data_IF_048959859944
#
_entry.id   IF_048959859944
#
_cell.length_a   1.000
_cell.length_b   1.000
_cell.length_c   1.000
_cell.angle_alpha   90.00
_cell.angle_beta   90.00
_cell.angle_gamma   90.00
#
_symmetry.space_group_name_H-M   'P 1'
#
loop_
_entity.id
_entity.type
_entity.pdbx_description
1 polymer ?
#
# COMPACT_ATOMS: atom_id res chain seq x y z
N UNK A 1 9.83 -3.33 18.38
CA UNK A 1 11.56 -2.68 18.78
C UNK A 1 11.94 -4.33 19.63
N UNK A 2 11.17 -5.05 20.17
CA UNK A 2 11.64 -6.40 20.96
C UNK A 2 12.20 -6.90 20.14
N UNK A 3 11.99 -7.07 18.86
CA UNK A 3 13.26 -8.11 18.11
C UNK A 3 14.30 -8.12 17.91
N UNK A 4 14.43 -6.55 17.57
CA UNK A 4 15.92 -6.17 17.76
C UNK A 4 16.60 -6.10 19.18
N UNK A 5 15.88 -5.86 20.02
CA UNK A 5 16.32 -5.62 21.63
C UNK A 5 16.41 -7.29 22.03
N UNK A 6 16.11 -7.99 21.34
CA UNK A 6 16.30 -9.80 21.86
C UNK A 6 17.55 -9.94 20.99
N UNK A 7 17.67 -9.81 19.73
CA UNK A 7 18.86 -10.23 19.19
C UNK A 7 20.45 -9.32 19.85
N UNK A 8 19.69 -8.17 20.29
CA UNK A 8 21.16 -7.23 20.60
C UNK A 8 21.50 -7.99 22.13
N UNK A 9 20.24 -8.63 22.77
CA UNK A 9 20.96 -8.98 24.41
C UNK A 9 21.63 -10.45 24.24
N UNK A 10 21.24 -10.95 23.56
CA UNK A 10 21.57 -12.29 23.00
C UNK A 10 22.94 -12.77 22.81
N UNK A 11 23.48 -11.32 21.92
CA UNK A 11 24.87 -11.10 21.29
C UNK A 11 25.59 -10.63 22.51
N UNK A 12 25.23 -9.51 23.24
CA UNK A 12 25.92 -9.12 24.32
C UNK A 12 26.42 -9.73 25.58
N UNK A 13 24.91 -11.34 25.39
CA UNK A 13 25.42 -12.01 26.62
C UNK A 13 26.21 -13.30 26.48
N UNK A 14 26.33 -13.11 24.79
CA UNK A 14 27.86 -14.07 24.37
C UNK A 14 26.61 -15.31 24.17
N UNK A 15 25.52 -15.75 24.20
CA UNK A 15 24.40 -16.63 23.30
C UNK A 15 24.32 -16.76 21.91
N UNK A 16 24.97 -15.34 21.12
CA UNK A 16 25.02 -15.16 19.97
C UNK A 16 26.49 -14.93 19.17
N UNK A 17 27.13 -15.48 18.32
CA UNK A 17 28.06 -15.25 18.34
C UNK A 17 28.48 -13.89 17.35
N UNK A 18 27.80 -13.92 16.99
CA UNK A 18 27.36 -12.40 16.16
C UNK A 18 25.81 -12.05 16.35
N UNK A 19 25.50 -10.42 16.26
CA UNK A 19 24.15 -10.12 16.68
C UNK A 19 23.77 -9.83 14.97
N UNK A 20 22.14 -10.88 14.79
CA UNK A 20 22.03 -10.93 13.50
C UNK A 20 21.71 -9.92 12.60
N UNK A 21 21.55 -9.76 12.20
CA UNK A 21 20.64 -8.77 11.20
C UNK A 21 19.51 -9.01 10.50
N UNK A 22 18.50 -7.79 10.55
CA UNK A 22 17.34 -8.15 10.69
C UNK A 22 16.47 -7.93 9.65
N UNK A 23 15.77 -8.18 8.18
CA UNK A 23 15.03 -8.05 6.94
C UNK A 23 13.68 -7.82 7.24
N UNK A 24 12.89 -6.88 7.13
CA UNK A 24 11.54 -6.44 7.00
C UNK A 24 11.17 -7.20 5.70
N UNK A 25 10.65 -8.59 5.58
CA UNK A 25 9.58 -9.01 4.90
C UNK A 25 8.27 -8.70 4.63
N UNK A 26 7.99 -8.07 5.73
CA UNK A 26 6.60 -7.51 5.35
C UNK A 26 6.13 -7.19 7.45
N UNK A 27 5.46 -5.96 7.72
CA UNK A 27 4.67 -5.68 8.65
C UNK A 27 3.47 -5.02 8.19
N UNK A 28 2.85 -4.75 9.33
CA UNK A 28 1.26 -4.05 9.47
C UNK A 28 1.85 -3.11 8.98
N UNK A 29 2.94 -1.99 9.01
CA UNK A 29 3.34 -0.44 8.56
C UNK A 29 3.48 -0.43 7.03
N UNK A 30 4.84 -1.21 6.65
CA UNK A 30 5.15 -1.09 5.40
C UNK A 30 5.83 -2.72 5.22
N UNK A 31 5.87 -2.60 3.67
CA UNK A 31 6.32 -3.86 3.00
C UNK A 31 7.59 -3.58 1.91
N UNK A 32 8.78 -2.87 2.88
CA UNK A 32 10.00 -2.33 2.05
C UNK A 32 10.56 -3.51 0.79
N UNK A 33 10.66 -4.37 1.36
CA UNK A 33 10.91 -5.42 0.17
C UNK A 33 10.34 -5.52 -1.67
N UNK A 34 8.84 -5.17 -0.98
CA UNK A 34 8.07 -5.11 -2.17
C UNK A 34 8.14 -3.70 -2.88
N UNK A 35 7.94 -2.59 -1.73
CA UNK A 35 8.08 -1.33 -2.48
C UNK A 35 9.38 -0.99 -3.38
N UNK A 36 10.59 -1.71 -2.62
CA UNK A 36 11.94 -1.16 -3.30
C UNK A 36 12.20 -1.82 -4.36
N UNK A 37 11.45 -3.14 -4.59
CA UNK A 37 11.41 -3.99 -6.04
C UNK A 37 10.57 -3.31 -6.61
N UNK A 38 9.17 -2.34 -6.32
CA UNK A 38 8.89 -1.88 -7.80
C UNK A 38 9.29 -0.56 -8.01
N UNK A 39 9.57 0.56 -7.08
CA UNK A 39 10.48 1.38 -7.15
C UNK A 39 11.82 1.61 -8.52
N UNK A 40 12.50 -0.05 -8.13
CA UNK A 40 13.26 -0.48 -9.22
C UNK A 40 12.84 -0.62 -10.31
N UNK A 41 11.83 -1.04 -10.33
CA UNK A 41 10.92 -1.56 -12.02
C UNK A 41 10.39 -0.16 -12.31
N UNK A 42 9.99 0.76 -11.83
CA UNK A 42 9.97 2.01 -12.00
C UNK A 42 11.26 2.97 -12.70
N UNK A 43 12.01 2.73 -12.25
CA UNK A 43 13.28 3.71 -12.27
C UNK A 43 13.93 2.89 -13.48
N UNK A 44 13.71 1.40 -13.79
CA UNK A 44 14.17 1.07 -15.32
C UNK A 44 13.20 1.31 -16.37
N UNK A 45 12.08 1.10 -16.00
CA UNK A 45 11.20 1.70 -17.32
C UNK A 45 11.21 3.08 -17.82
N UNK A 46 11.21 3.96 -16.66
CA UNK A 46 11.59 5.41 -17.06
C UNK A 46 13.19 5.91 -17.41
N UNK A 47 13.62 5.21 -17.46
CA UNK A 47 15.38 5.54 -17.58
C UNK A 47 16.07 6.27 -16.44
N UNK A 48 15.56 5.85 -15.55
CA UNK A 48 16.78 6.91 -14.34
C UNK A 48 15.76 6.93 -13.62
N UNK A 49 15.94 6.98 -12.39
CA UNK A 49 15.14 7.75 -10.78
C UNK A 49 15.17 9.16 -11.13
N UNK A 50 16.11 9.93 -11.79
CA UNK A 50 15.58 11.42 -11.75
C UNK A 50 14.41 11.73 -12.76
N UNK A 51 14.42 10.57 -14.01
CA UNK A 51 13.06 10.91 -14.56
C UNK A 51 11.61 10.67 -13.91
N UNK A 52 11.70 10.10 -12.78
CA UNK A 52 10.56 10.23 -12.16
C UNK A 52 9.67 11.73 -11.74
N UNK A 53 10.42 12.54 -11.28
CA UNK A 53 10.26 13.99 -10.67
C UNK A 53 9.18 14.47 -11.79
N UNK A 54 8.01 14.32 -10.98
CA UNK A 54 6.32 14.64 -11.83
C UNK A 54 5.92 13.84 -12.79
N UNK A 55 6.41 12.58 -12.23
CA UNK A 55 5.00 11.23 -13.05
C UNK A 55 4.42 11.30 -11.74
N UNK A 56 3.22 11.33 -12.46
CA UNK A 56 1.85 10.37 -11.72
C UNK A 56 1.78 9.40 -11.11
N UNK A 57 1.54 8.72 -9.98
CA UNK A 57 1.33 7.45 -9.61
C UNK A 57 0.19 7.56 -8.61
N UNK A 58 -0.99 6.97 -8.95
CA UNK A 58 -2.21 6.65 -8.27
C UNK A 58 -2.24 5.41 -7.69
N UNK A 59 -1.61 5.51 -6.32
CA UNK A 59 -1.78 4.17 -6.05
C UNK A 59 -3.75 4.23 -5.49
N UNK A 60 -4.35 3.37 -5.57
CA UNK A 60 -5.64 2.93 -5.48
C UNK A 60 -5.89 1.42 -5.16
N UNK A 61 -7.28 1.63 -4.50
CA UNK A 61 -7.83 0.89 -3.76
C UNK A 61 -8.56 0.24 -5.13
N UNK A 62 -8.54 -1.64 -4.63
CA UNK A 62 -9.42 -1.82 -5.79
C UNK A 62 -10.08 -3.23 -5.37
N UNK A 63 -11.46 -3.72 -5.63
CA UNK A 63 -12.03 -4.50 -5.18
C UNK A 63 -11.48 -5.80 -4.95
N UNK A 64 -11.59 -7.02 -4.44
CA UNK A 64 -11.26 -8.01 -4.05
C UNK A 64 -12.28 -8.91 -3.49
N UNK A 65 -12.34 -10.52 -3.99
CA UNK A 65 -13.28 -10.83 -2.77
C UNK A 65 -12.92 -11.66 -1.78
N UNK A 66 -11.76 -11.17 -1.90
CA UNK A 66 -10.62 -11.57 -0.50
C UNK A 66 -11.04 -10.75 0.48
N UNK A 67 -11.26 -10.96 1.69
CA UNK A 67 -10.98 -10.01 3.11
C UNK A 67 -9.41 -9.90 3.50
N UNK A 68 -9.56 -8.49 4.16
CA UNK A 68 -8.43 -8.61 5.38
C UNK A 68 -7.01 -8.75 4.82
N UNK A 69 -7.10 -8.10 3.80
CA UNK A 69 -5.15 -7.60 2.74
C UNK A 69 -4.94 -6.97 3.77
N UNK A 70 -3.51 -7.10 4.05
CA UNK A 70 -2.84 -5.67 4.87
C UNK A 70 -2.87 -5.03 3.70
N UNK A 71 -2.22 -3.45 4.76
CA UNK A 71 -2.47 -1.77 4.08
C UNK A 71 -0.89 -1.89 3.95
N UNK A 72 -0.17 -2.70 4.15
CA UNK A 72 1.61 -1.87 4.59
C UNK A 72 2.40 -2.25 2.78
N UNK A 73 1.59 -2.55 1.70
CA UNK A 73 1.71 -2.29 0.36
C UNK A 73 2.02 -0.87 -0.17
N UNK A 74 0.23 -0.42 0.04
CA UNK A 74 -0.34 0.75 -0.16
C UNK A 74 0.22 1.61 0.59
N UNK A 75 0.77 1.80 1.80
CA UNK A 75 1.55 2.04 2.92
C UNK A 75 3.00 2.43 2.51
N UNK A 76 3.70 1.48 2.20
CA UNK A 76 5.12 1.55 1.93
C UNK A 76 5.01 1.73 0.51
N UNK A 77 3.86 2.20 -0.75
CA UNK A 77 4.21 2.75 -1.96
C UNK A 77 4.45 4.13 -1.66
N UNK A 78 3.17 4.91 -1.08
CA UNK A 78 2.67 6.09 -0.74
C UNK A 78 3.85 7.20 0.51
N UNK A 79 4.69 6.31 1.20
CA UNK A 79 5.85 6.02 2.00
C UNK A 79 6.70 6.60 1.23
N UNK A 80 7.08 5.49 -0.08
CA UNK A 80 8.47 5.65 -0.77
C UNK A 80 7.98 6.20 -1.56
N UNK A 81 7.38 6.23 -2.74
CA UNK A 81 7.30 7.21 -3.95
C UNK A 81 7.64 8.70 -4.15
N UNK A 82 6.92 9.06 -2.39
CA UNK A 82 6.73 10.60 -2.23
C UNK A 82 7.80 11.12 -2.49
N UNK A 83 9.44 10.12 -1.99
CA UNK A 83 10.30 11.06 -1.41
C UNK A 83 11.04 11.19 -2.48
N UNK A 84 11.00 11.24 -4.22
CA UNK A 84 11.40 11.10 -5.39
C UNK A 84 11.07 11.98 -6.23
N UNK A 85 9.93 12.75 -5.50
CA UNK A 85 9.43 14.27 -6.46
C UNK A 85 7.99 13.82 -7.11
N UNK A 86 7.94 12.60 -6.72
CA UNK A 86 6.74 12.26 -8.09
C UNK A 86 5.31 12.39 -7.31
N UNK A 87 4.21 12.87 -8.64
CA UNK A 87 2.73 12.99 -7.83
C UNK A 87 2.14 12.16 -7.77
N UNK A 88 1.98 12.29 -5.91
CA UNK A 88 1.09 10.58 -5.75
C UNK A 88 -0.30 10.49 -5.16
N UNK A 89 -1.32 10.38 -5.47
CA UNK A 89 -2.46 10.18 -5.08
C UNK A 89 -2.95 8.88 -4.55
N UNK A 90 -3.58 9.03 -3.45
CA UNK A 90 -4.01 8.02 -3.10
C UNK A 90 -5.25 8.23 -2.94
N UNK A 91 -5.98 6.83 -3.41
CA UNK A 91 -7.46 6.67 -3.89
C UNK A 91 -8.50 5.35 -3.30
N UNK A 92 -9.47 5.99 -2.78
CA UNK A 92 -9.84 4.53 -1.69
C UNK A 92 -11.39 4.71 -1.78
N UNK A 93 -12.40 4.38 -1.62
CA UNK A 93 -13.58 4.28 -0.83
C UNK A 93 -13.25 4.88 0.65
N UNK A 94 -14.59 5.98 0.96
CA UNK A 94 -14.89 6.30 2.10
C UNK A 94 -14.76 5.06 3.25
N UNK A 95 -13.71 5.61 4.22
CA UNK A 95 -13.57 4.06 5.66
C UNK A 95 -12.86 3.30 5.16
N UNK A 96 -11.41 3.21 4.39
CA UNK A 96 -10.50 2.74 3.78
C UNK A 96 -9.37 3.30 3.89
N UNK A 97 -8.99 4.29 4.93
CA UNK A 97 -8.07 5.02 5.68
C UNK A 97 -7.03 3.99 5.78
N UNK A 98 -5.75 4.56 5.16
CA UNK A 98 -4.57 4.21 5.39
C UNK A 98 -4.20 4.87 7.22
N UNK A 99 -2.75 3.96 7.56
CA UNK A 99 -2.50 4.74 8.68
C UNK A 99 -2.09 6.53 8.80
N UNK A 100 -2.67 6.90 9.39
CA UNK A 100 -2.21 8.78 9.47
C UNK A 100 -1.17 9.11 9.55
N UNK A 101 -0.36 8.33 10.68
CA UNK A 101 1.29 9.22 10.47
C UNK A 101 2.16 8.35 8.92
N UNK A 102 1.30 7.64 8.37
CA UNK A 102 2.04 7.16 7.29
C UNK A 102 1.45 8.32 5.78
N UNK A 103 0.19 8.41 6.18
CA UNK A 103 0.10 9.61 4.89
C UNK A 103 0.71 11.42 5.25
N UNK A 104 0.68 11.29 6.78
CA UNK A 104 1.83 12.54 7.44
C UNK A 104 2.91 12.37 6.85
N UNK A 105 3.52 11.01 7.12
CA UNK A 105 5.36 10.87 6.34
C UNK A 105 5.53 10.84 4.45
N UNK A 106 4.41 10.67 4.03
CA UNK A 106 3.65 10.77 2.51
C UNK A 106 3.66 12.31 2.15
N UNK A 107 3.03 13.11 2.66
CA UNK A 107 3.18 14.53 2.90
C UNK A 107 4.07 15.25 2.61
N UNK A 108 5.09 15.11 4.17
CA UNK A 108 6.13 15.23 4.14
C UNK A 108 7.15 15.11 3.50
N UNK A 109 7.22 14.33 2.91
CA UNK A 109 8.05 13.43 1.85
C UNK A 109 7.80 14.49 0.47
N UNK A 110 6.62 14.18 0.34
CA UNK A 110 6.09 15.24 -1.08
C UNK A 110 6.81 16.88 -0.96
N UNK A 111 6.83 17.09 0.13
CA UNK A 111 7.01 18.96 0.44
C UNK A 111 8.59 18.78 0.31
N UNK A 112 9.75 18.16 1.11
CA UNK A 112 10.96 17.69 0.92
C UNK A 112 11.27 17.56 -0.74
N UNK A 113 10.96 16.55 -1.26
CA UNK A 113 11.10 15.84 -2.43
C UNK A 113 10.88 17.07 -3.73
N UNK A 114 9.85 18.29 -3.38
CA UNK A 114 9.36 18.35 -4.70
C UNK A 114 8.26 18.18 -5.19
N UNK A 115 7.51 17.54 -5.23
CA UNK A 115 6.44 16.36 -5.88
C UNK A 115 5.25 16.75 -4.97
N UNK A 116 4.52 16.20 -5.42
CA UNK A 116 3.03 15.92 -4.14
C UNK A 116 2.53 14.56 -4.08
N UNK A 117 1.56 14.88 -2.78
CA UNK A 117 0.99 13.94 -2.05
C UNK A 117 -0.70 14.61 -2.15
N UNK A 118 -1.69 13.68 -2.34
CA UNK A 118 -3.19 14.33 -2.62
C UNK A 118 -4.05 12.53 -2.34
N UNK A 119 -5.08 12.76 -1.41
CA UNK A 119 -5.86 11.59 -1.04
C UNK A 119 -7.53 12.05 -2.04
N UNK A 120 -8.18 11.24 -2.29
CA UNK A 120 -8.93 11.13 -2.88
C UNK A 120 -10.08 10.13 -2.72
N UNK A 121 -11.48 10.18 -3.15
CA UNK A 121 -12.51 9.20 -2.75
C UNK A 121 -12.96 8.55 -3.89
N UNK A 122 -12.59 8.92 -5.10
CA UNK A 122 -12.44 8.72 -6.81
C UNK A 122 -11.63 8.23 -7.55
N UNK A 123 -11.57 6.91 -8.34
CA UNK A 123 -11.03 6.45 -8.60
C UNK A 123 -10.47 7.01 -10.25
N UNK A 124 -11.23 7.26 -11.00
CA UNK A 124 -11.70 8.06 -12.03
C UNK A 124 -10.29 9.20 -11.80
N UNK A 125 -10.44 10.20 -10.51
CA UNK A 125 -10.09 11.07 -10.55
C UNK A 125 -8.46 10.89 -10.38
N UNK A 126 -8.41 9.50 -9.77
CA UNK A 126 -6.51 9.24 -9.49
C UNK A 126 -6.21 8.54 -10.93
N UNK A 127 -7.28 7.70 -11.54
CA UNK A 127 -6.24 7.34 -13.02
C UNK A 127 -6.44 8.57 -13.90
N UNK A 128 -7.09 9.81 -13.94
CA UNK A 128 -7.03 10.54 -14.99
C UNK A 128 -5.59 11.14 -15.38
N UNK A 129 -5.13 10.80 -16.38
CA UNK A 129 -3.57 11.44 -16.39
C UNK A 129 -2.19 10.70 -16.24
N UNK A 130 -2.72 9.76 -15.08
CA UNK A 130 -1.50 8.69 -14.82
C UNK A 130 -0.45 8.34 -16.16
N UNK A 131 0.53 8.75 -15.31
CA UNK A 131 2.01 7.91 -15.87
C UNK A 131 1.85 6.25 -14.98
N UNK A 132 1.39 6.30 -13.93
CA UNK A 132 1.70 4.91 -13.15
C UNK A 132 0.36 5.06 -12.49
N UNK A 133 -0.12 3.20 -12.46
CA UNK A 133 -1.62 2.64 -11.98
C UNK A 133 -1.09 1.81 -11.35
N UNK A 134 -1.75 1.50 -9.80
CA UNK A 134 -1.23 0.59 -8.54
C UNK A 134 -2.62 0.53 -8.31
N UNK A 135 -3.76 -0.52 -8.94
CA UNK A 135 -4.93 -0.84 -8.07
C UNK A 135 -4.63 -2.16 -7.41
N UNK A 136 -4.72 -1.88 -5.97
CA UNK A 136 -4.94 -3.04 -4.98
C UNK A 136 -5.67 -2.76 -3.83
N UNK A 137 -6.55 -3.87 -3.68
CA UNK A 137 -7.67 -4.14 -2.20
C UNK A 137 -6.52 -4.01 -0.69
N UNK A 138 -7.20 -3.80 -0.01
CA UNK A 138 -6.56 -3.67 0.87
C UNK A 138 -8.00 -3.37 2.48
N UNK A 139 -7.99 -4.12 3.42
CA UNK A 139 -8.98 -3.86 4.43
C UNK A 139 -8.70 -2.59 5.52
N UNK A 140 -10.03 -1.86 5.17
CA UNK A 140 -9.39 -0.62 6.73
C UNK A 140 -8.38 -0.42 7.91
N UNK A 141 -7.73 -0.37 8.31
CA UNK A 141 -7.41 -0.29 9.45
C UNK A 141 -8.00 -0.42 10.68
N UNK A 142 -9.15 0.67 10.93
CA UNK A 142 -10.00 0.33 11.86
C UNK A 142 -10.59 -1.34 12.30
N UNK A 143 -11.14 -1.60 10.79
CA UNK A 143 -11.24 -3.38 11.19
C UNK A 143 -10.03 -3.95 11.71
N UNK A 144 -9.12 -3.89 10.92
CA UNK A 144 -7.65 -4.70 11.24
C UNK A 144 -7.06 -4.52 13.11
N UNK A 145 -7.72 -2.78 13.70
CA UNK A 145 -7.47 -2.86 14.94
C UNK A 145 -8.79 -4.22 15.64
N UNK A 146 -9.85 -3.93 15.50
CA UNK A 146 -10.67 -4.32 15.47
C UNK A 146 -10.61 -6.24 15.84
N UNK A 147 -9.96 -6.89 14.51
CA UNK A 147 -9.68 -7.85 14.36
C UNK A 147 -8.16 -8.39 15.55
N UNK A 148 -7.39 -7.82 15.53
CA UNK A 148 -6.36 -8.05 16.12
C UNK A 148 -6.71 -8.10 17.73
N UNK A 149 -7.54 -6.88 18.41
CA UNK A 149 -8.14 -6.91 19.95
C UNK A 149 -8.98 -8.52 19.98
N UNK A 150 -10.07 -8.95 18.45
CA UNK A 150 -10.74 -10.30 19.34
C UNK A 150 -9.68 -11.21 18.97
N UNK A 151 -8.83 -11.49 17.53
CA UNK A 151 -7.59 -12.14 18.42
C UNK A 151 -6.96 -12.55 19.70
N UNK A 152 -6.81 -11.47 20.00
CA UNK A 152 -6.50 -11.45 21.40
C UNK A 152 -7.09 -11.81 22.27
N UNK A 153 -7.93 -12.03 22.43
CA UNK A 153 -9.59 -12.29 23.51
C UNK A 153 -9.59 -13.90 22.82
N UNK A 154 -9.14 -14.20 21.64
CA UNK A 154 -9.13 -15.83 21.23
C UNK A 154 -10.59 -15.86 20.63
N UNK A 155 -11.88 -14.74 20.85
CA UNK A 155 -12.94 -14.65 19.94
C UNK A 155 -13.24 -15.17 18.41
N UNK A 156 -13.09 -16.82 18.39
CA UNK A 156 -13.53 -16.68 17.08
C UNK A 156 -14.70 -16.51 16.06
N UNK A 157 -15.56 -16.34 16.83
CA UNK A 157 -17.15 -16.07 16.74
C UNK A 157 -17.67 -14.67 15.90
N UNK A 158 -16.36 -13.60 17.09
CA UNK A 158 -16.39 -12.02 16.68
C UNK A 158 -15.46 -11.93 15.31
N UNK A 159 -14.45 -12.63 15.16
CA UNK A 159 -13.89 -12.52 14.07
C UNK A 159 -14.23 -12.79 12.53
N UNK A 160 -15.09 -14.16 12.45
CA UNK A 160 -16.10 -14.42 11.30
C UNK A 160 -17.36 -13.30 11.52
N UNK A 161 -17.50 -13.05 12.62
CA UNK A 161 -18.76 -11.58 12.50
C UNK A 161 -18.38 -10.40 11.20
N UNK A 162 -16.76 -10.04 11.66
CA UNK A 162 -16.05 -8.55 11.30
C UNK A 162 -15.55 -9.21 9.79
N UNK A 163 -15.22 -10.94 9.58
CA UNK A 163 -14.83 -11.25 7.75
C UNK A 163 -16.28 -10.92 7.14
N UNK A 164 -17.61 -11.58 7.73
CA UNK A 164 -18.73 -10.93 6.81
C UNK A 164 -19.08 -9.40 6.97
N UNK A 165 -18.63 -8.78 7.80
CA UNK A 165 -19.11 -7.39 7.65
C UNK A 165 -18.32 -6.67 6.59
N UNK A 166 -16.86 -7.25 6.50
CA UNK A 166 -16.08 -6.54 5.63
C UNK A 166 -16.06 -6.76 4.11
N UNK A 167 -16.83 -7.97 3.95
CA UNK A 167 -16.84 -8.53 2.68
C UNK A 167 -18.29 -7.96 1.96
N UNK A 168 -19.11 -8.09 3.29
CA UNK A 168 -20.18 -7.03 2.78
C UNK A 168 -20.18 -5.40 1.89
N UNK A 169 -19.26 -4.78 3.13
CA UNK A 169 -18.37 -3.69 2.85
C UNK A 169 -17.88 -3.49 1.62
N UNK A 170 -17.22 -4.64 1.21
CA UNK A 170 -16.41 -4.34 0.06
C UNK A 170 -17.11 -4.95 -1.02
N UNK A 171 -18.21 -5.35 -1.54
CA UNK A 171 -19.25 -5.76 -2.16
C UNK A 171 -19.70 -4.61 -2.67
N UNK A 172 -19.83 -3.55 -1.77
CA UNK A 172 -20.62 -2.14 -2.07
C UNK A 172 -19.67 -1.71 -2.89
N UNK A 173 -18.50 -1.62 -3.25
CA UNK A 173 -17.35 -0.46 -4.09
C UNK A 173 -16.54 -1.55 -5.06
N UNK A 174 -17.93 -2.62 -5.64
CA UNK A 174 -17.19 -3.44 -7.24
C UNK A 174 -17.06 -2.82 -8.09
N UNK A 175 -17.26 -1.49 -8.18
CA UNK A 175 -17.06 -0.78 -9.16
C UNK A 175 -15.80 -0.18 -9.38
N UNK A 176 -14.93 -0.37 -8.27
CA UNK A 176 -13.05 0.08 -7.84
C UNK A 176 -12.76 -1.25 -8.88
N UNK A 177 -12.61 -0.83 -9.86
CA UNK A 177 -11.54 -1.87 -10.85
C UNK A 177 -11.16 -0.96 -11.49
N UNK A 178 -9.62 -1.62 -12.19
CA UNK A 178 -8.90 -1.81 -13.10
C UNK A 178 -9.16 -1.87 -14.68
N UNK A 179 -10.19 -0.92 -15.08
CA UNK A 179 -10.96 -1.79 -16.40
C UNK A 179 -10.05 -0.73 -17.51
N UNK A 180 -10.51 -1.56 -18.94
CA UNK A 180 -9.77 -0.98 -20.23
C UNK A 180 -10.05 0.73 -20.25
N UNK A 181 -11.62 1.01 -20.16
CA UNK A 181 -11.84 2.17 -20.08
C UNK A 181 -11.27 3.30 -19.00
N UNK A 182 -11.36 2.70 -17.56
CA UNK A 182 -9.87 3.81 -17.10
C UNK A 182 -8.91 4.10 -17.46
N UNK A 183 -8.39 2.84 -17.99
CA UNK A 183 -6.97 2.85 -18.41
C UNK A 183 -7.17 3.77 -19.58
N UNK A 184 -7.58 3.37 -20.45
CA UNK A 184 -7.98 4.75 -21.60
C UNK A 184 -7.80 6.00 -21.53
N UNK A 185 -7.94 6.49 -19.85
CA UNK A 185 -7.97 7.57 -19.52
C UNK A 185 -6.80 7.95 -18.59
N UNK A 186 -5.71 7.59 -18.37
CA UNK A 186 -4.61 7.56 -18.31
C UNK A 186 -3.73 8.35 -19.01
N UNK A 187 -2.47 8.44 -18.90
CA UNK A 187 -1.57 8.93 -19.82
C UNK A 187 -1.13 8.35 -21.28
N UNK A 188 -1.58 9.06 -22.18
CA UNK A 188 -1.94 8.56 -23.68
C UNK A 188 -2.39 6.97 -23.81
N UNK A 189 -3.54 6.59 -22.84
CA UNK A 189 -4.14 5.63 -22.52
C UNK A 189 -3.24 3.87 -22.41
N UNK A 190 -1.81 4.73 -21.65
CA UNK A 190 -0.96 3.72 -21.42
C UNK A 190 -0.15 3.49 -20.06
N UNK A 191 -0.52 4.03 -19.31
CA UNK A 191 0.10 4.18 -17.73
C UNK A 191 0.74 2.67 -17.49
N UNK A 192 2.09 2.50 -16.85
CA UNK A 192 2.56 1.14 -16.48
C UNK A 192 1.43 1.05 -15.03
N UNK A 193 0.51 -0.25 -15.30
CA UNK A 193 0.32 -1.01 -14.21
C UNK A 193 1.27 -1.78 -13.48
N UNK A 194 0.42 -1.79 -12.21
CA UNK A 194 1.53 -2.55 -11.33
C UNK A 194 0.60 -3.16 -10.24
N UNK A 195 1.03 -4.46 -10.16
CA UNK A 195 1.01 -5.29 -8.81
C UNK A 195 1.35 -5.67 -8.23
N UNK A 196 1.74 -5.95 -7.01
CA UNK A 196 2.54 -7.07 -6.11
C UNK A 196 2.30 -8.40 -6.39
N UNK A 197 0.92 -8.72 -7.38
CA UNK A 197 0.61 -10.53 -7.05
C UNK A 197 0.43 -11.22 -6.17
N UNK A 198 -0.32 -11.82 -5.82
CA UNK A 198 -1.33 -12.16 -7.27
C UNK A 198 -2.33 -11.60 -7.56
N UNK A 199 -2.23 -10.71 -8.55
CA UNK A 199 -3.93 -10.08 -8.48
C UNK A 199 -5.30 -11.30 -8.76
N UNK A 200 -6.39 -10.42 -8.39
CA UNK A 200 -7.96 -10.99 -8.68
C UNK A 200 -8.17 -10.22 -10.07
N UNK A 201 -8.25 -11.07 -10.67
CA UNK A 201 -9.05 -11.00 -12.38
C UNK A 201 -10.01 -11.32 -12.55
N UNK A 202 -10.90 -10.14 -12.82
CA UNK A 202 -12.73 -10.59 -13.12
C UNK A 202 -12.67 -11.22 -14.69
N UNK A 203 -12.94 -12.51 -14.63
CA UNK A 203 -13.51 -12.73 -15.61
C UNK A 203 -14.73 -13.12 -15.92
#
# INVERSE_FOLDING_TARGET
HEVVDAVTEGNKDGILEQKPTLVNLQCDIDHPTQCMADMLHIIHEFGGVENLKGKKLAMTWAYSPSYGKPLSVPQGVIGLMTRFGMDVVLAHPEGYEVFEDVEKIAEENAKKSGGSFKKTNNMAEAFKDADIVYPKSWAPFAAMEKRTELYGNGDTEGIKALEKELLAQNAEHKDWACTEELMATTKNGKALYLHCLPADITG
#
